data_IF_155744830080
#
_entry.id   IF_155744830080
#
_cell.length_a   1.000
_cell.length_b   1.000
_cell.length_c   1.000
_cell.angle_alpha   90.00
_cell.angle_beta   90.00
_cell.angle_gamma   90.00
#
_symmetry.space_group_name_H-M   'P 1'
#
loop_
_entity.id
_entity.type
_entity.pdbx_description
1 polymer ?
#
# COMPACT_ATOMS: atom_id res chain seq x y z
N UNK A 1 7.50 -11.25 -27.01
CA UNK A 1 5.96 -11.72 -27.79
C UNK A 1 4.90 -10.99 -27.03
N UNK A 2 4.68 -10.31 -25.68
CA UNK A 2 3.36 -9.99 -26.36
C UNK A 2 3.80 -8.42 -25.51
N UNK A 3 4.60 -7.75 -26.43
CA UNK A 3 5.18 -6.50 -26.28
C UNK A 3 3.78 -5.50 -26.78
N UNK A 4 3.46 -5.94 -27.81
CA UNK A 4 2.20 -5.53 -28.75
C UNK A 4 0.83 -5.79 -28.29
N UNK A 5 0.52 -6.40 -27.61
CA UNK A 5 -0.32 -7.20 -27.25
C UNK A 5 -1.13 -6.27 -26.06
N UNK A 6 -2.58 -5.65 -26.42
CA UNK A 6 -3.35 -4.92 -25.48
C UNK A 6 -4.80 -5.90 -25.34
N UNK A 7 -5.05 -6.14 -23.61
CA UNK A 7 -5.62 -6.56 -23.06
C UNK A 7 -7.14 -5.46 -23.19
N UNK A 8 -7.37 -4.61 -23.78
CA UNK A 8 -8.47 -3.70 -23.84
C UNK A 8 -9.28 -4.42 -25.41
N UNK A 9 -8.92 -5.27 -26.33
CA UNK A 9 -9.73 -5.95 -26.94
C UNK A 9 -9.35 -7.34 -27.64
N UNK A 10 -10.07 -7.70 -26.13
CA UNK A 10 -10.03 -8.72 -25.78
C UNK A 10 -10.38 -10.20 -26.86
N UNK A 11 -11.38 -9.84 -27.80
CA UNK A 11 -11.55 -10.27 -29.05
C UNK A 11 -10.74 -10.65 -29.81
N UNK A 12 -9.51 -9.80 -30.06
CA UNK A 12 -7.94 -10.04 -30.43
C UNK A 12 -7.02 -11.10 -30.01
N UNK A 13 -6.74 -10.03 -28.48
CA UNK A 13 -5.80 -10.59 -27.56
C UNK A 13 -6.05 -11.27 -26.29
N UNK A 14 -6.92 -12.89 -27.32
CA UNK A 14 -7.39 -13.84 -25.91
C UNK A 14 -6.39 -14.13 -25.36
N UNK A 15 -5.14 -14.26 -25.76
CA UNK A 15 -3.91 -15.02 -24.78
C UNK A 15 -3.63 -13.97 -23.42
N UNK A 16 -3.82 -12.71 -23.71
CA UNK A 16 -3.09 -11.98 -22.29
C UNK A 16 -4.29 -11.06 -21.46
N UNK A 17 -6.09 -11.44 -22.56
CA UNK A 17 -6.61 -11.41 -21.42
C UNK A 17 -7.19 -12.65 -20.39
N UNK A 18 -6.47 -13.76 -20.42
CA UNK A 18 -6.80 -15.21 -19.92
C UNK A 18 -5.59 -14.83 -19.02
N UNK A 19 -4.45 -14.57 -19.19
CA UNK A 19 -3.18 -14.34 -18.22
C UNK A 19 -3.38 -13.51 -17.30
N UNK A 20 -4.26 -12.38 -17.84
CA UNK A 20 -4.87 -11.20 -16.54
C UNK A 20 -5.46 -11.73 -15.97
N UNK A 21 -6.53 -12.71 -16.32
CA UNK A 21 -7.61 -12.95 -15.55
C UNK A 21 -7.25 -14.57 -15.00
N UNK A 22 -5.87 -15.30 -14.57
CA UNK A 22 -5.21 -16.02 -14.10
C UNK A 22 -4.86 -15.12 -13.38
N UNK A 23 -3.94 -14.40 -13.05
CA UNK A 23 -3.13 -13.39 -12.08
C UNK A 23 -4.29 -12.97 -11.17
N UNK A 24 -5.10 -12.42 -11.71
CA UNK A 24 -6.38 -12.13 -10.38
C UNK A 24 -7.12 -13.39 -9.89
N UNK A 25 -7.36 -14.69 -10.90
CA UNK A 25 -7.48 -15.58 -10.03
C UNK A 25 -6.80 -16.21 -8.83
N UNK A 26 -5.29 -16.40 -9.40
CA UNK A 26 -4.27 -16.84 -8.26
C UNK A 26 -4.42 -15.81 -6.78
N UNK A 27 -4.31 -14.50 -7.41
CA UNK A 27 -4.36 -13.24 -5.99
C UNK A 27 -5.91 -13.73 -5.48
N UNK A 28 -6.17 -13.75 -6.12
CA UNK A 28 -7.77 -13.80 -4.85
C UNK A 28 -7.71 -15.22 -4.41
N UNK A 29 -7.26 -16.40 -5.00
CA UNK A 29 -6.48 -17.30 -4.05
C UNK A 29 -5.79 -17.27 -2.92
N UNK A 30 -5.54 -16.35 -3.21
CA UNK A 30 -4.38 -16.26 -1.77
C UNK A 30 -4.98 -15.43 -0.62
N UNK A 31 -5.96 -14.56 -0.92
CA UNK A 31 -6.69 -13.97 -0.48
C UNK A 31 -8.17 -13.43 0.20
N UNK A 32 -8.48 -15.24 0.26
CA UNK A 32 -9.32 -15.51 1.11
C UNK A 32 -10.31 -16.15 -0.03
N UNK A 33 -10.17 -16.10 -1.14
CA UNK A 33 -11.44 -16.70 -2.52
C UNK A 33 -11.50 -18.06 -1.94
N UNK A 34 -10.82 -19.11 -1.57
CA UNK A 34 -11.04 -20.44 -1.00
C UNK A 34 -12.14 -20.56 0.12
N UNK A 35 -12.53 -19.67 1.13
CA UNK A 35 -13.47 -19.40 1.66
C UNK A 35 -14.68 -19.32 0.62
N UNK A 36 -16.24 -19.96 0.73
CA UNK A 36 -17.25 -19.39 0.32
C UNK A 36 -17.75 -18.24 1.07
N UNK A 37 -17.04 -16.88 0.52
CA UNK A 37 -17.56 -15.64 1.44
C UNK A 37 -19.36 -15.62 1.13
N UNK A 38 -20.20 -15.65 1.66
CA UNK A 38 -21.30 -15.36 1.52
C UNK A 38 -21.41 -13.96 0.64
N UNK A 39 -21.86 -14.40 -0.74
CA UNK A 39 -22.32 -13.33 -1.44
C UNK A 39 -21.55 -13.15 -2.57
N UNK A 40 -21.07 -14.28 -3.23
CA UNK A 40 -20.18 -14.61 -4.87
C UNK A 40 -18.68 -14.60 -4.67
N UNK A 41 -18.49 -14.71 -5.81
CA UNK A 41 -16.91 -14.98 -6.66
C UNK A 41 -16.01 -13.60 -6.52
N UNK A 42 -15.38 -13.43 -5.34
CA UNK A 42 -14.30 -12.62 -5.71
C UNK A 42 -13.73 -12.64 -7.16
N UNK A 43 -13.35 -10.86 -7.62
CA UNK A 43 -13.10 -10.78 -8.98
C UNK A 43 -12.83 -9.12 -8.95
N UNK A 44 -11.72 -9.16 -9.82
CA UNK A 44 -11.25 -8.13 -10.17
C UNK A 44 -10.29 -7.70 -11.60
N UNK A 45 -8.96 -6.80 -11.70
CA UNK A 45 -8.17 -6.39 -12.96
C UNK A 45 -6.82 -6.41 -12.05
N UNK A 46 -6.12 -6.33 -12.98
CA UNK A 46 -4.58 -5.71 -13.37
C UNK A 46 -4.82 -4.37 -13.67
N UNK A 47 -3.71 -3.32 -12.53
CA UNK A 47 -3.89 -2.18 -12.91
C UNK A 47 -2.04 -1.96 -13.04
N UNK A 48 -1.84 -0.88 -13.20
CA UNK A 48 -0.54 -0.23 -13.58
C UNK A 48 0.26 0.07 -12.22
N UNK A 49 -0.18 0.04 -11.02
CA UNK A 49 0.17 0.12 -9.64
C UNK A 49 -0.60 0.10 -8.33
N UNK A 50 -0.27 0.58 -7.45
CA UNK A 50 -1.11 0.55 -6.08
C UNK A 50 -2.25 1.20 -6.10
N UNK A 51 -1.26 2.84 -6.43
CA UNK A 51 -2.06 3.94 -6.68
C UNK A 51 -2.84 4.25 -7.70
N UNK A 52 -3.42 3.12 -8.80
CA UNK A 52 -4.03 3.13 -10.10
C UNK A 52 -5.36 1.99 -8.79
N UNK A 53 -4.92 1.27 -8.77
CA UNK A 53 -5.76 0.18 -7.47
C UNK A 53 -6.28 0.74 -6.55
N UNK A 54 -5.61 1.63 -5.63
CA UNK A 54 -6.55 2.80 -4.84
C UNK A 54 -7.27 3.18 -5.86
N UNK A 55 -7.21 4.43 -6.24
CA UNK A 55 -8.15 5.23 -7.29
C UNK A 55 -9.18 4.28 -7.61
N UNK A 56 -9.27 3.35 -8.35
CA UNK A 56 -10.23 2.42 -9.16
C UNK A 56 -11.20 2.12 -7.96
N UNK A 57 -10.44 1.35 -6.74
CA UNK A 57 -11.36 1.12 -4.88
C UNK A 57 -12.32 2.16 -4.91
N UNK A 58 -11.02 3.56 -4.98
CA UNK A 58 -12.29 4.64 -4.33
C UNK A 58 -13.31 4.93 -5.24
N UNK A 59 -12.90 4.78 -6.48
CA UNK A 59 -14.09 5.30 -7.50
C UNK A 59 -14.94 4.35 -7.52
N UNK A 60 -14.72 3.03 -7.37
CA UNK A 60 -15.96 2.06 -7.62
C UNK A 60 -16.80 2.11 -6.23
N UNK A 61 -15.84 2.67 -4.51
CA UNK A 61 -16.81 2.48 -3.55
C UNK A 61 -17.92 3.98 -4.19
N UNK A 62 -17.55 4.75 -4.12
CA UNK A 62 -18.06 6.08 -4.47
C UNK A 62 -19.48 5.72 -5.37
N UNK A 63 -19.16 5.29 -6.34
CA UNK A 63 -20.32 5.21 -7.49
C UNK A 63 -21.38 3.77 -6.78
N UNK A 64 -20.55 2.95 -5.99
CA UNK A 64 -21.15 1.68 -5.59
C UNK A 64 -22.26 2.34 -4.84
N UNK A 65 -22.01 3.13 -3.72
CA UNK A 65 -23.10 3.97 -2.27
C UNK A 65 -23.47 5.18 -3.01
N UNK A 66 -23.28 5.43 -4.22
CA UNK A 66 -24.30 6.31 -5.20
C UNK A 66 -25.40 5.52 -5.36
N UNK A 67 -25.55 4.51 -6.21
CA UNK A 67 -26.39 3.72 -6.69
C UNK A 67 -27.34 2.83 -5.35
N UNK A 68 -26.10 2.49 -4.47
CA UNK A 68 -26.93 1.32 -3.33
C UNK A 68 -27.75 3.09 -2.64
N UNK A 69 -27.22 3.92 -1.69
CA UNK A 69 -27.52 4.88 -1.00
C UNK A 69 -28.25 6.49 -1.19
N UNK A 70 -27.90 6.36 -2.33
CA UNK A 70 -28.47 7.91 -3.32
C UNK A 70 -27.61 9.05 -2.69
N UNK A 71 -25.89 8.57 -2.06
CA UNK A 71 -25.10 9.47 -1.21
C UNK A 71 -24.03 10.23 -2.73
N UNK A 72 -24.65 11.60 -2.69
CA UNK A 72 -24.11 12.51 -3.53
C UNK A 72 -23.06 13.14 -2.61
N UNK A 73 -22.50 13.39 -2.47
CA UNK A 73 -21.72 14.44 -1.22
C UNK A 73 -20.46 13.45 -0.64
N UNK A 74 -20.05 12.55 -0.97
CA UNK A 74 -19.22 11.29 -0.57
C UNK A 74 -18.01 11.82 0.46
N UNK A 75 -17.87 10.55 1.32
CA UNK A 75 -17.09 11.25 2.84
C UNK A 75 -16.30 10.00 2.82
N UNK A 76 -15.07 10.15 2.66
CA UNK A 76 -13.84 8.69 2.94
C UNK A 76 -13.14 9.14 4.29
N UNK A 77 -13.54 8.24 4.97
CA UNK A 77 -12.82 7.67 6.17
C UNK A 77 -11.34 7.26 6.42
N UNK A 78 -10.27 7.84 6.59
CA UNK A 78 -8.76 7.26 6.59
C UNK A 78 -8.19 7.52 8.07
N UNK A 79 -6.89 6.65 8.23
CA UNK A 79 -6.13 6.75 9.22
C UNK A 79 -4.77 7.84 8.32
N UNK A 80 -4.41 8.94 9.42
CA UNK A 80 -3.20 9.59 9.22
C UNK A 80 -2.28 8.70 8.32
N UNK A 81 -1.79 7.46 8.82
CA UNK A 81 -0.85 6.32 8.21
C UNK A 81 -1.16 6.34 6.68
N UNK A 82 -2.78 6.15 6.36
CA UNK A 82 -2.88 5.69 5.06
C UNK A 82 -2.07 6.15 4.04
N UNK A 83 -1.93 5.64 2.63
CA UNK A 83 -0.84 5.77 2.02
C UNK A 83 -1.60 7.44 1.28
N UNK A 84 -0.55 8.20 0.73
CA UNK A 84 -1.31 9.45 -0.29
C UNK A 84 -1.97 9.39 -1.31
N UNK A 85 -1.45 8.20 -2.02
CA UNK A 85 -2.89 7.80 -3.05
C UNK A 85 -4.13 8.46 -2.60
N UNK A 86 -4.78 7.58 -1.52
CA UNK A 86 -6.33 8.37 -0.80
C UNK A 86 -6.42 9.85 -0.95
N UNK A 87 -5.67 10.77 -0.64
CA UNK A 87 -5.45 11.92 -0.95
C UNK A 87 -5.58 12.60 -2.67
N UNK A 88 -4.86 11.88 -3.06
CA UNK A 88 -5.01 11.87 -4.59
C UNK A 88 -5.88 11.48 -5.48
N UNK A 89 -6.96 10.61 -4.79
CA UNK A 89 -8.21 9.98 -5.43
C UNK A 89 -9.24 10.81 -4.85
N UNK A 90 -9.17 11.36 -3.43
CA UNK A 90 -10.56 12.33 -3.06
C UNK A 90 -10.53 13.68 -3.65
N UNK A 91 -9.02 14.34 -4.40
CA UNK A 91 -8.79 15.21 -5.42
C UNK A 91 -9.56 15.20 -6.53
N UNK A 92 -9.35 13.64 -7.51
CA UNK A 92 -9.45 13.10 -8.56
C UNK A 92 -11.44 13.61 -8.56
N UNK A 93 -11.58 12.61 -7.23
CA UNK A 93 -12.70 12.21 -7.45
C UNK A 93 -13.95 13.27 -6.37
N UNK A 94 -13.44 14.03 -6.03
CA UNK A 94 -14.32 15.26 -5.31
C UNK A 94 -14.98 14.45 -4.12
N UNK A 95 -13.84 13.81 -3.38
CA UNK A 95 -14.39 13.13 -2.01
C UNK A 95 -13.97 13.59 -1.27
N UNK A 96 -14.48 14.17 -0.09
CA UNK A 96 -14.33 14.98 1.40
C UNK A 96 -13.67 13.57 1.98
N UNK A 97 -12.05 13.88 2.47
CA UNK A 97 -11.59 13.25 3.79
C UNK A 97 -11.64 13.32 4.67
N UNK A 98 -11.90 12.41 5.98
CA UNK A 98 -12.14 12.28 7.10
C UNK A 98 -10.42 11.35 7.95
N UNK A 99 -9.73 12.68 8.20
CA UNK A 99 -8.43 11.99 8.64
C UNK A 99 -8.66 11.53 10.35
N UNK A 100 -8.19 10.59 10.35
CA UNK A 100 -8.28 10.36 11.60
C UNK A 100 -6.75 9.70 12.02
N UNK A 101 -6.54 10.04 13.20
CA UNK A 101 -5.42 9.90 14.19
C UNK A 101 -4.82 8.82 14.41
N UNK A 102 -3.69 8.28 13.98
CA UNK A 102 -3.30 6.40 14.77
C UNK A 102 -3.92 6.81 16.27
N UNK A 103 -3.88 5.87 16.99
CA UNK A 103 -3.50 5.43 18.37
C UNK A 103 -2.30 5.61 18.67
N UNK A 104 -2.04 5.05 20.01
CA UNK A 104 -0.72 5.02 20.96
C UNK A 104 0.38 3.83 20.22
N UNK A 105 -0.40 3.04 19.51
CA UNK A 105 0.54 1.63 19.24
C UNK A 105 0.74 2.17 17.25
N UNK A 106 0.62 2.88 16.77
CA UNK A 106 0.50 3.94 15.89
C UNK A 106 -0.42 3.41 14.81
N UNK A 107 -1.70 2.63 15.25
CA UNK A 107 -2.67 1.92 14.02
C UNK A 107 -4.05 3.09 13.75
N UNK A 108 -4.72 2.37 13.48
CA UNK A 108 -5.92 2.85 12.77
C UNK A 108 -6.72 2.63 14.31
N UNK A 109 -7.30 4.04 14.97
CA UNK A 109 -8.14 4.22 15.61
C UNK A 109 -9.63 3.90 15.38
N UNK A 110 -9.72 2.87 15.47
CA UNK A 110 -11.31 2.22 15.44
C UNK A 110 -12.40 3.35 16.43
N UNK A 111 -12.09 3.57 17.03
CA UNK A 111 -12.98 4.86 18.02
C UNK A 111 -13.27 5.76 17.25
N UNK A 112 -11.93 6.44 16.82
CA UNK A 112 -11.94 7.57 16.19
C UNK A 112 -12.76 7.08 14.68
N UNK A 113 -12.39 6.26 14.20
CA UNK A 113 -13.50 5.83 12.79
C UNK A 113 -14.53 6.14 13.23
N UNK A 114 -15.28 5.06 14.20
CA UNK A 114 -16.41 4.77 14.40
C UNK A 114 -17.31 6.68 14.43
N UNK A 115 -16.64 7.43 15.07
CA UNK A 115 -17.12 8.67 15.49
C UNK A 115 -16.90 10.08 14.19
N UNK A 116 -16.60 9.66 13.25
CA UNK A 116 -16.31 10.01 12.29
C UNK A 116 -17.77 9.64 10.90
N UNK A 117 -17.96 8.61 11.04
CA UNK A 117 -19.13 7.89 10.41
C UNK A 117 -20.36 8.61 10.17
N UNK A 118 -21.01 8.81 9.15
CA UNK A 118 -22.12 9.79 9.37
C UNK A 118 -22.65 9.14 7.63
N UNK A 119 -23.71 10.01 7.50
CA UNK A 119 -24.70 9.81 6.10
C UNK A 119 -24.10 9.77 4.73
N UNK A 120 -22.89 10.59 4.89
CA UNK A 120 -21.92 10.88 3.61
C UNK A 120 -21.02 9.93 3.46
N UNK A 121 -20.45 8.92 4.22
CA UNK A 121 -19.54 8.01 4.45
C UNK A 121 -20.18 6.72 3.61
N UNK A 122 -18.96 6.69 2.40
CA UNK A 122 -19.12 5.85 1.01
C UNK A 122 -17.79 4.56 1.94
N UNK A 123 -16.98 5.01 2.10
CA UNK A 123 -15.85 3.13 2.39
C UNK A 123 -14.83 4.25 3.88
N UNK A 124 -14.27 3.22 4.58
CA UNK A 124 -13.06 3.24 5.60
C UNK A 124 -12.08 2.78 4.43
N UNK A 125 -10.77 3.05 5.44
CA UNK A 125 -9.38 2.16 4.44
C UNK A 125 -8.98 1.34 6.02
N UNK A 126 -8.34 0.28 5.62
CA UNK A 126 -7.37 -0.06 6.73
C UNK A 126 -6.35 -0.87 5.85
N UNK A 127 -5.05 -0.62 6.30
CA UNK A 127 -3.73 -0.98 5.59
C UNK A 127 -3.11 -1.74 6.38
N UNK A 128 -2.58 -3.20 5.57
CA UNK A 128 -1.88 -4.18 6.10
C UNK A 128 -0.59 -4.63 5.08
N UNK A 129 0.43 -3.97 5.50
CA UNK A 129 0.72 -3.17 6.74
C UNK A 129 0.54 -1.86 5.92
N UNK A 130 0.79 -0.72 7.12
CA UNK A 130 0.55 0.48 6.85
C UNK A 130 2.03 0.70 6.44
N UNK A 131 1.98 1.96 5.25
CA UNK A 131 3.46 1.89 4.48
C UNK A 131 4.61 2.94 5.74
N UNK A 132 3.95 3.90 6.55
CA UNK A 132 4.88 4.68 7.35
C UNK A 132 5.83 3.67 8.52
N UNK A 133 4.74 2.73 8.87
CA UNK A 133 5.30 2.04 10.20
C UNK A 133 5.32 0.83 10.15
N UNK A 134 4.89 0.09 9.29
CA UNK A 134 4.60 -1.75 8.67
C UNK A 134 3.66 -2.31 9.50
N UNK A 135 2.97 -1.55 10.20
CA UNK A 135 1.94 -2.12 10.65
C UNK A 135 0.31 -2.83 10.02
N UNK A 136 0.12 -3.68 10.76
CA UNK A 136 -1.61 -4.16 10.62
C UNK A 136 -2.26 -3.83 11.11
N UNK A 137 -3.31 -2.76 10.48
CA UNK A 137 -4.64 -1.94 10.94
C UNK A 137 -5.15 -3.25 11.70
N UNK A 138 -6.47 -2.78 12.35
CA UNK A 138 -7.70 -3.73 13.21
C UNK A 138 -8.42 -4.17 12.11
N UNK A 139 -8.22 -4.93 10.85
CA UNK A 139 -9.35 -4.67 9.71
C UNK A 139 -10.33 -5.78 10.51
N UNK A 140 -10.39 -6.06 11.34
CA UNK A 140 -11.89 -7.24 11.82
C UNK A 140 -12.27 -6.21 12.44
N UNK A 141 -12.22 -5.24 13.14
CA UNK A 141 -12.92 -4.41 13.64
C UNK A 141 -13.55 -3.21 12.74
N UNK A 142 -12.56 -2.80 12.10
CA UNK A 142 -13.07 -1.93 10.79
C UNK A 142 -14.37 -2.59 10.13
N UNK A 143 -13.81 -4.14 9.75
CA UNK A 143 -14.75 -4.69 9.04
C UNK A 143 -15.74 -5.18 9.87
N UNK A 144 -16.02 -5.20 11.13
CA UNK A 144 -17.51 -5.44 11.92
C UNK A 144 -18.01 -3.96 11.56
N UNK A 145 -17.37 -2.70 12.03
CA UNK A 145 -17.66 -1.08 11.99
C UNK A 145 -18.46 -0.46 10.47
N UNK A 146 -17.77 -1.36 9.25
CA UNK A 146 -18.11 -1.01 8.05
C UNK A 146 -19.37 -2.18 7.99
N UNK A 147 -19.74 -3.70 8.30
CA UNK A 147 -20.73 -4.42 8.48
C UNK A 147 -22.16 -3.49 8.87
N UNK A 148 -21.76 -3.30 10.30
CA UNK A 148 -22.82 -2.51 10.97
C UNK A 148 -23.06 -1.08 10.42
N UNK A 149 -22.58 -0.26 9.63
CA UNK A 149 -23.50 0.73 9.04
C UNK A 149 -23.33 0.69 7.60
N UNK A 150 -22.94 -0.79 7.00
CA UNK A 150 -23.59 -0.60 5.69
C UNK A 150 -22.61 -0.12 5.06
N UNK A 151 -21.40 0.41 4.63
CA UNK A 151 -20.48 1.15 4.20
C UNK A 151 -19.03 0.20 3.66
N UNK A 152 -18.45 0.53 2.71
CA UNK A 152 -17.19 -0.42 2.06
C UNK A 152 -16.34 0.02 3.17
N UNK A 153 -15.58 -1.07 2.93
CA UNK A 153 -14.34 -1.20 4.02
C UNK A 153 -13.18 -2.02 2.25
N UNK A 154 -12.08 -1.15 2.09
CA UNK A 154 -10.69 -1.40 1.56
C UNK A 154 -9.87 -1.39 2.31
N UNK A 155 -8.81 -2.66 1.90
CA UNK A 155 -7.88 -2.97 2.78
C UNK A 155 -6.79 -2.73 1.93
N UNK A 156 -5.85 -1.91 1.95
CA UNK A 156 -4.55 -1.83 1.27
C UNK A 156 -3.40 -2.80 1.85
N UNK A 157 -3.47 -4.03 0.40
CA UNK A 157 -2.40 -4.85 0.98
C UNK A 157 -1.25 -4.81 -0.46
N UNK A 158 -0.98 -3.64 -0.93
CA UNK A 158 0.08 -3.28 -1.80
C UNK A 158 1.28 -3.70 -1.01
N UNK A 159 1.35 -3.49 0.27
CA UNK A 159 2.45 -4.35 0.30
C UNK A 159 2.54 -5.68 1.50
N UNK A 160 1.62 -6.10 1.48
CA UNK A 160 1.22 -7.37 2.50
C UNK A 160 0.70 -8.55 1.93
N UNK A 161 0.31 -8.03 0.31
CA UNK A 161 -0.55 -8.90 -0.50
C UNK A 161 0.28 -10.43 -0.74
N UNK A 162 1.43 -10.16 -1.07
CA UNK A 162 2.33 -11.42 -1.34
C UNK A 162 3.47 -11.65 -0.36
N UNK A 163 3.07 -10.92 0.94
CA UNK A 163 3.86 -11.39 1.98
C UNK A 163 2.95 -12.07 3.36
N UNK A 164 2.21 -11.78 3.63
CA UNK A 164 1.27 -11.59 4.75
C UNK A 164 0.59 -13.32 4.56
N UNK A 165 -0.18 -13.76 3.62
CA UNK A 165 -0.48 -14.55 2.96
C UNK A 165 0.64 -15.70 3.45
N UNK A 166 1.85 -15.94 3.10
CA UNK A 166 2.83 -16.87 3.25
C UNK A 166 3.20 -16.81 4.74
N UNK A 167 3.86 -15.78 5.05
CA UNK A 167 3.58 -15.67 6.44
C UNK A 167 3.17 -16.48 7.15
N UNK A 168 1.73 -16.35 7.60
CA UNK A 168 0.78 -17.01 8.14
C UNK A 168 0.94 -18.47 8.11
N UNK A 169 1.04 -19.04 6.61
CA UNK A 169 1.27 -20.33 6.36
C UNK A 169 2.86 -20.88 7.23
N UNK A 170 3.50 -19.91 7.02
CA UNK A 170 5.02 -19.89 8.17
C UNK A 170 5.14 -20.30 9.60
N UNK A 171 3.53 -19.66 10.23
CA UNK A 171 3.13 -19.86 11.51
C UNK A 171 3.73 -18.41 12.00
N UNK A 172 3.89 -17.59 11.29
CA UNK A 172 4.05 -16.20 11.62
C UNK A 172 2.22 -15.98 12.63
N UNK A 173 1.58 -15.12 13.23
CA UNK A 173 0.86 -14.43 13.95
C UNK A 173 0.21 -12.90 13.41
N UNK A 174 0.15 -13.86 12.55
CA UNK A 174 -0.85 -12.75 11.32
C UNK A 174 -2.35 -12.59 11.55
N UNK A 175 -2.93 -11.54 12.08
CA UNK A 175 -3.98 -11.21 12.27
C UNK A 175 -4.78 -11.12 10.77
N UNK A 176 -5.84 -11.60 11.14
CA UNK A 176 -7.05 -11.52 9.73
C UNK A 176 -7.00 -10.19 8.81
N UNK A 177 -6.68 -10.24 7.49
CA UNK A 177 -6.74 -8.86 7.14
C UNK A 177 -7.55 -9.29 5.20
N UNK A 178 -7.74 -10.14 5.15
CA UNK A 178 -8.22 -10.16 3.34
C UNK A 178 -9.69 -10.44 3.56
N UNK A 179 -10.26 -10.85 2.52
CA UNK A 179 -11.72 -11.23 2.47
C UNK A 179 -12.05 -12.51 3.70
N UNK A 180 -11.52 -13.04 4.35
CA UNK A 180 -12.11 -13.96 5.36
C UNK A 180 -12.78 -12.79 6.54
N UNK A 181 -12.13 -11.75 6.15
CA UNK A 181 -12.85 -10.68 7.06
C UNK A 181 -14.31 -10.38 6.45
N UNK A 182 -15.82 -10.24 7.09
CA UNK A 182 -16.68 -9.98 6.41
C UNK A 182 -17.34 -8.70 5.88
N UNK A 183 -16.83 -7.46 6.41
CA UNK A 183 -17.07 -6.14 6.15
C UNK A 183 -15.97 -5.86 5.04
N UNK A 184 -15.17 -6.68 4.41
CA UNK A 184 -13.48 -6.58 3.67
C UNK A 184 -14.53 -6.01 2.05
N UNK A 185 -14.81 -5.20 1.77
CA UNK A 185 -15.59 -5.29 0.19
C UNK A 185 -14.37 -4.87 -1.31
N UNK A 186 -13.37 -4.61 -0.57
CA UNK A 186 -12.31 -4.49 -1.97
C UNK A 186 -10.71 -4.40 -1.32
N UNK A 187 -9.61 -5.19 -1.92
CA UNK A 187 -8.34 -4.50 -1.69
C UNK A 187 -7.40 -4.34 -3.02
N UNK A 188 -6.52 -3.40 -2.87
CA UNK A 188 -5.88 -3.63 -3.50
C UNK A 188 -4.09 -4.39 -3.61
N UNK A 189 -3.78 -4.58 -3.97
CA UNK A 189 -2.17 -5.62 -3.86
C UNK A 189 -1.18 -5.72 -5.24
N UNK A 190 -0.14 -5.02 -4.64
CA UNK A 190 1.08 -5.05 -5.82
C UNK A 190 1.94 -6.43 -5.87
N UNK A 191 1.31 -6.78 -7.20
CA UNK A 191 2.29 -7.99 -7.71
C UNK A 191 3.98 -7.36 -8.27
N UNK A 192 4.39 -6.07 -8.16
CA UNK A 192 5.45 -5.60 -8.57
C UNK A 192 6.36 -5.42 -7.10
N UNK A 193 5.80 -5.45 -6.16
CA UNK A 193 6.52 -5.56 -4.99
C UNK A 193 7.13 -6.88 -4.59
N UNK A 194 6.34 -7.45 -3.76
CA UNK A 194 6.95 -8.83 -3.02
C UNK A 194 6.22 -10.04 -3.70
N UNK A 195 5.55 -9.53 -4.92
CA UNK A 195 5.19 -10.57 -5.95
C UNK A 195 6.23 -10.48 -7.09
N UNK A 196 7.80 -10.18 -7.14
CA UNK A 196 8.73 -9.75 -7.57
C UNK A 196 8.53 -10.19 -9.30
N UNK A 197 6.96 -9.02 -9.73
CA UNK A 197 6.85 -9.11 -10.62
C UNK A 197 7.38 -7.77 -11.48
N UNK A 198 7.37 -8.11 -12.67
CA UNK A 198 7.93 -6.42 -13.41
C UNK A 198 6.94 -4.64 -12.85
N UNK A 199 7.82 -3.89 -12.63
CA UNK A 199 7.12 -2.65 -12.24
C UNK A 199 6.05 -2.36 -13.14
N UNK A 200 4.78 -2.00 -12.90
CA UNK A 200 3.58 -2.06 -13.65
C UNK A 200 2.53 -2.65 -13.68
N UNK A 201 2.69 -3.24 -12.18
CA UNK A 201 2.09 -4.34 -11.86
C UNK A 201 1.29 -4.72 -10.73
N UNK A 202 -0.57 -4.44 -10.55
CA UNK A 202 -0.83 -4.14 -9.23
C UNK A 202 -2.38 -5.17 -9.60
N UNK A 203 -3.31 -5.54 -9.03
CA UNK A 203 -4.28 -5.64 -8.69
C UNK A 203 -5.39 -5.25 -7.99
N UNK A 204 -6.31 -4.92 -7.89
CA UNK A 204 -8.05 -4.47 -7.54
C UNK A 204 -8.56 -5.99 -7.58
N UNK A 205 -8.96 -6.07 -6.01
CA UNK A 205 -10.30 -7.12 -5.73
C UNK A 205 -11.41 -6.60 -4.86
N UNK A 206 -12.47 -7.34 -5.73
CA UNK A 206 -13.35 -6.34 -5.34
C UNK A 206 -14.57 -8.16 -4.80
N UNK A 207 -15.39 -8.11 -3.32
CA UNK A 207 -15.69 -8.87 -2.95
C UNK A 207 -16.90 -10.14 -4.04
N UNK A 208 -16.88 -9.04 -5.08
CA UNK A 208 -18.28 -9.47 -5.81
C UNK A 208 -18.74 -8.56 -7.01
N UNK A 209 -19.21 -9.07 -8.07
CA UNK A 209 -19.33 -8.52 -9.42
C UNK A 209 -20.35 -7.53 -9.07
N UNK A 210 -21.11 -7.45 -8.12
CA UNK A 210 -22.43 -6.29 -7.64
C UNK A 210 -21.40 -4.55 -7.60
N UNK A 211 -20.37 -4.98 -6.75
CA UNK A 211 -19.81 -3.93 -6.34
C UNK A 211 -18.77 -3.88 -7.53
N UNK A 212 -18.11 -4.77 -8.21
CA UNK A 212 -16.94 -4.83 -9.59
C UNK A 212 -18.33 -3.80 -10.63
N UNK A 213 -19.15 -4.40 -10.57
CA UNK A 213 -19.22 -3.67 -11.86
C UNK A 213 -19.25 -2.00 -11.95
N UNK A 214 -19.58 -0.91 -11.11
CA UNK A 214 -19.28 0.21 -10.58
C UNK A 214 -17.69 0.69 -11.14
N UNK A 215 -16.65 0.03 -11.23
CA UNK A 215 -15.85 -0.26 -11.33
C UNK A 215 -15.69 0.75 -13.54
N UNK A 216 -16.45 0.23 -13.93
CA UNK A 216 -16.33 -0.18 -15.73
C UNK A 216 -16.72 1.76 -15.92
N UNK A 217 -16.73 1.95 -16.99
CA UNK A 217 -16.72 3.06 -18.21
C UNK A 217 -17.57 2.67 -19.02
N UNK A 218 -18.70 2.72 -19.66
CA UNK A 218 -19.32 2.68 -20.50
C UNK A 218 -19.55 3.55 -21.20
N UNK A 219 -19.53 3.81 -22.64
CA UNK A 219 -19.44 4.74 -23.33
C UNK A 219 -20.94 4.18 -24.50
N UNK A 220 -22.12 4.82 -24.60
CA UNK A 220 -23.02 4.48 -25.87
C UNK A 220 -22.92 5.42 -26.90
N UNK A 221 -23.11 6.01 -26.94
CA UNK A 221 -23.27 7.44 -27.63
C UNK A 221 -22.10 8.46 -28.47
N UNK A 222 -20.96 7.51 -28.79
CA UNK A 222 -19.58 8.21 -28.97
C UNK A 222 -20.42 7.63 -30.19
N UNK A 223 -19.66 8.25 -31.60
CA UNK A 223 -19.42 8.17 -33.12
C UNK A 223 -18.96 6.81 -33.48
N UNK A 224 -17.76 6.81 -32.87
CA UNK A 224 -16.76 5.76 -32.44
C UNK A 224 -17.22 4.66 -32.21
N UNK A 225 -18.44 3.92 -31.84
CA UNK A 225 -18.90 3.05 -31.23
C UNK A 225 -19.10 2.72 -30.29
N UNK A 226 -19.29 1.45 -29.10
CA UNK A 226 -19.40 1.13 -28.19
C UNK A 226 -18.27 1.10 -27.63
N UNK A 227 -18.09 1.92 -26.54
CA UNK A 227 -16.85 1.78 -25.79
C UNK A 227 -17.00 1.11 -24.74
N UNK A 228 -15.96 0.38 -23.97
CA UNK A 228 -16.23 0.33 -22.32
C UNK A 228 -14.60 -0.58 -21.75
N UNK A 229 -14.21 0.34 -20.65
CA UNK A 229 -12.74 0.22 -20.22
C UNK A 229 -13.22 -0.29 -18.40
N UNK A 230 -12.36 -1.27 -18.27
CA UNK A 230 -12.66 -1.48 -17.14
C UNK A 230 -11.77 -1.14 -16.34
N UNK A 231 -10.52 -0.50 -16.30
CA UNK A 231 -9.44 0.65 -15.62
C UNK A 231 -9.28 1.53 -15.76
N UNK A 232 -8.48 2.95 -15.34
CA UNK A 232 -8.19 4.26 -15.56
C UNK A 232 -7.44 4.47 -17.11
N UNK A 233 -6.76 3.79 -17.73
CA UNK A 233 -6.65 3.96 -18.30
C UNK A 233 -7.63 2.93 -19.85
N UNK A 234 -7.93 2.98 -21.12
CA UNK A 234 -8.18 2.15 -22.06
C UNK A 234 -7.44 1.29 -22.37
N UNK A 235 -6.25 1.78 -22.95
CA UNK A 235 -5.03 0.80 -23.52
C UNK A 235 -4.28 -0.08 -22.58
N UNK A 236 -3.77 -1.07 -22.67
CA UNK A 236 -2.90 -1.48 -21.27
C UNK A 236 -1.82 -2.47 -21.92
N UNK A 237 -0.46 -2.47 -21.31
CA UNK A 237 0.71 -2.91 -21.99
C UNK A 237 0.40 -4.60 -21.29
N UNK A 238 0.27 -5.49 -22.66
CA UNK A 238 -0.08 -7.03 -22.10
C UNK A 238 1.44 -7.50 -21.91
N UNK A 239 2.52 -6.75 -22.69
CA UNK A 239 3.77 -7.75 -21.67
C UNK A 239 4.14 -7.33 -20.38
N UNK A 240 3.48 -6.42 -19.39
CA UNK A 240 3.44 -6.41 -18.39
C UNK A 240 2.81 -7.76 -17.33
N UNK A 241 1.65 -7.86 -18.10
CA UNK A 241 0.23 -8.70 -18.10
C UNK A 241 0.98 -10.34 -18.04
N UNK A 242 1.95 -10.39 -18.97
CA UNK A 242 2.57 -11.98 -19.09
C UNK A 242 3.63 -11.84 -18.14
N UNK A 243 4.29 -11.01 -17.94
CA UNK A 243 5.28 -10.46 -16.79
C UNK A 243 5.09 -11.46 -15.74
N UNK A 244 3.70 -10.51 -14.99
CA UNK A 244 3.46 -10.71 -13.57
C UNK A 244 2.75 -12.22 -13.72
N UNK A 245 2.21 -12.80 -14.59
CA UNK A 245 1.79 -14.16 -14.48
C UNK A 245 2.90 -15.17 -14.78
N UNK A 246 4.03 -14.81 -15.58
CA UNK A 246 5.28 -16.11 -15.81
C UNK A 246 5.86 -15.40 -14.59
N UNK A 247 6.28 -14.50 -13.17
CA UNK A 247 7.02 -14.50 -12.53
C UNK A 247 5.71 -15.23 -10.74
N UNK A 248 4.76 -14.55 -11.10
CA UNK A 248 3.51 -15.74 -10.49
C UNK A 248 4.00 -17.32 -10.53
N UNK A 249 3.82 -17.89 -11.78
CA UNK A 249 3.67 -19.25 -12.28
C UNK A 249 5.47 -20.12 -11.90
N UNK A 250 6.58 -19.44 -11.74
CA UNK A 250 7.68 -19.30 -12.19
C UNK A 250 8.40 -19.97 -10.32
N UNK A 251 7.78 -18.66 -9.73
CA UNK A 251 8.03 -19.06 -8.25
C UNK A 251 7.08 -19.72 -7.10
N UNK A 252 5.49 -20.06 -7.79
CA UNK A 252 4.60 -20.98 -7.08
C UNK A 252 4.36 -20.69 -5.67
N UNK A 253 3.51 -21.66 -5.06
CA UNK A 253 3.49 -21.31 -3.78
C UNK A 253 4.97 -21.68 -3.33
N UNK A 254 6.23 -22.16 -3.35
CA UNK A 254 6.82 -22.84 -2.98
C UNK A 254 8.17 -21.70 -2.78
N UNK A 255 8.41 -21.29 -4.21
CA UNK A 255 9.23 -19.44 -3.98
C UNK A 255 8.81 -18.59 -3.25
N UNK A 256 7.90 -18.30 -2.96
CA UNK A 256 7.21 -17.16 -2.39
C UNK A 256 6.87 -17.64 -0.71
N UNK A 257 7.03 -19.13 -0.23
CA UNK A 257 7.09 -19.55 1.04
C UNK A 257 8.57 -19.34 0.98
N UNK A 258 9.66 -19.85 0.70
CA UNK A 258 10.92 -19.78 0.91
C UNK A 258 11.30 -17.99 0.87
N UNK A 259 11.16 -17.14 -0.16
CA UNK A 259 11.32 -15.49 0.06
C UNK A 259 10.80 -15.42 1.02
N UNK A 260 9.57 -15.36 1.35
CA UNK A 260 8.96 -14.89 2.51
C UNK A 260 9.38 -15.25 3.77
N UNK A 261 9.99 -16.33 4.47
CA UNK A 261 10.72 -17.00 5.06
C UNK A 261 11.89 -16.22 5.60
N UNK A 262 13.03 -16.11 4.17
CA UNK A 262 13.96 -15.22 4.66
C UNK A 262 14.17 -13.72 5.20
N UNK A 263 12.88 -13.12 4.05
CA UNK A 263 12.67 -11.65 4.90
C UNK A 263 12.45 -11.39 6.25
N UNK A 264 11.11 -12.57 6.25
CA UNK A 264 10.57 -12.17 8.07
C UNK A 264 11.99 -12.59 8.79
N UNK A 265 12.41 -13.63 8.56
CA UNK A 265 13.43 -13.89 9.33
C UNK A 265 14.40 -12.46 9.62
N UNK A 266 15.11 -12.33 8.53
CA UNK A 266 15.87 -11.04 8.56
C UNK A 266 15.42 -9.29 9.15
N UNK A 267 14.07 -8.95 8.93
CA UNK A 267 13.36 -8.29 9.37
C UNK A 267 13.35 -8.54 10.86
N UNK A 268 13.59 -9.50 11.41
CA UNK A 268 12.94 -9.56 12.71
C UNK A 268 14.37 -9.19 13.63
N UNK A 269 15.44 -9.83 12.84
CA UNK A 269 16.91 -9.71 13.38
C UNK A 269 17.02 -7.98 13.21
N UNK A 270 16.83 -7.44 12.09
CA UNK A 270 17.09 -5.87 11.82
C UNK A 270 16.01 -5.02 13.07
N UNK A 271 15.01 -5.51 13.14
CA UNK A 271 14.32 -5.15 14.40
C UNK A 271 15.00 -5.22 16.05
N UNK A 272 15.18 -6.33 16.45
CA UNK A 272 16.43 -6.53 17.30
C UNK A 272 17.29 -5.21 17.24
N UNK A 273 18.27 -5.41 16.49
CA UNK A 273 19.48 -5.07 15.99
C UNK A 273 19.13 -3.43 16.01
N UNK A 274 18.10 -3.08 15.80
CA UNK A 274 17.73 -1.22 16.32
C UNK A 274 17.59 -0.81 17.24
N UNK A 275 16.75 -2.14 17.61
CA UNK A 275 16.43 -1.94 19.55
C UNK A 275 17.43 -1.93 20.14
N UNK A 276 18.58 -2.71 20.17
CA UNK A 276 19.92 -3.19 20.48
C UNK A 276 20.73 -1.85 20.53
N UNK A 277 20.71 -0.83 19.34
CA UNK A 277 21.68 0.26 19.53
C UNK A 277 21.13 1.29 20.22
N UNK A 278 22.18 1.65 21.28
CA UNK A 278 21.86 2.70 22.08
C UNK A 278 21.20 4.17 21.40
N UNK A 279 20.08 4.68 21.89
CA UNK A 279 19.36 5.82 21.31
C UNK A 279 18.51 5.51 20.05
N UNK A 280 18.29 4.18 19.93
CA UNK A 280 17.41 4.07 18.89
C UNK A 280 16.28 3.55 19.65
N UNK A 281 15.09 3.43 18.89
CA UNK A 281 14.07 2.26 18.96
C UNK A 281 13.09 2.18 17.89
N UNK A 282 12.18 1.11 17.65
CA UNK A 282 11.40 0.39 16.78
C UNK A 282 10.35 1.14 16.81
N UNK A 283 9.72 1.64 15.77
CA UNK A 283 7.94 2.19 16.29
C UNK A 283 7.19 1.13 15.99
N UNK A 284 6.30 1.05 17.07
CA UNK A 284 5.33 -0.07 17.11
C UNK A 284 6.02 -1.42 17.59
N UNK A 285 5.06 -2.60 16.81
CA UNK A 285 5.58 -3.67 16.27
C UNK A 285 5.30 -4.44 15.08
N UNK A 286 6.47 -4.05 14.49
CA UNK A 286 6.40 -4.35 12.86
C UNK A 286 5.87 -6.05 12.52
N UNK A 287 4.74 -6.18 12.02
CA UNK A 287 4.50 -7.04 11.91
C UNK A 287 4.84 -8.63 10.95
N UNK A 288 5.38 -7.15 9.41
CA UNK A 288 6.21 -7.70 8.81
C UNK A 288 7.28 -7.32 8.19
N UNK A 289 7.23 -6.73 6.69
CA UNK A 289 9.15 -6.28 6.66
C UNK A 289 9.76 -4.78 6.21
N UNK A 290 8.75 -4.15 6.75
CA UNK A 290 8.63 -2.69 6.34
C UNK A 290 8.80 -2.36 8.12
N UNK A 291 10.24 -1.77 8.65
CA UNK A 291 11.02 -1.81 10.14
C UNK A 291 10.78 0.12 10.45
N UNK A 292 10.11 0.63 10.98
CA UNK A 292 10.18 1.58 11.52
C UNK A 292 11.28 2.07 12.39
N UNK A 293 11.76 3.58 12.47
CA UNK A 293 12.57 3.61 13.62
C UNK A 293 12.86 4.94 13.92
N UNK A 294 12.92 5.65 15.38
CA UNK A 294 12.85 6.83 15.67
C UNK A 294 14.48 6.93 16.87
N UNK A 295 14.86 8.30 16.61
CA UNK A 295 15.49 8.64 18.36
C UNK A 295 15.17 9.56 19.01
N UNK A 296 15.36 9.14 20.43
CA UNK A 296 15.30 10.29 21.54
C UNK A 296 16.35 11.11 21.43
N UNK A 297 17.73 10.71 21.33
CA UNK A 297 19.16 10.58 21.26
C UNK A 297 19.96 11.35 19.99
N UNK A 298 19.37 11.65 18.54
CA UNK A 298 20.01 12.30 17.99
C UNK A 298 18.95 12.54 17.19
N UNK A 299 19.32 13.65 16.16
CA UNK A 299 18.23 14.24 14.74
C UNK A 299 18.34 12.98 13.65
N UNK A 300 17.79 12.18 14.06
CA UNK A 300 17.35 11.21 12.82
C UNK A 300 17.71 11.34 11.36
N UNK A 301 17.13 13.03 10.90
CA UNK A 301 17.35 12.89 9.48
C UNK A 301 18.77 13.04 9.27
N UNK A 302 19.84 13.49 9.96
CA UNK A 302 21.43 13.56 10.10
C UNK A 302 21.97 11.77 10.03
N UNK A 303 21.18 11.58 11.18
CA UNK A 303 21.62 9.65 11.03
C UNK A 303 21.23 9.25 9.18
N UNK A 304 20.05 9.41 8.45
CA UNK A 304 19.89 9.22 7.45
C UNK A 304 20.70 9.61 6.34
N UNK A 305 21.71 10.78 6.64
CA UNK A 305 22.23 11.43 5.38
C UNK A 305 23.76 10.97 5.69
N UNK A 306 23.97 10.41 6.52
CA UNK A 306 25.12 9.60 6.79
C UNK A 306 25.38 8.36 6.32
N UNK A 307 23.89 7.30 6.00
CA UNK A 307 23.50 6.05 5.58
C UNK A 307 23.44 6.26 4.25
N UNK A 308 22.96 7.46 3.89
CA UNK A 308 22.62 7.45 2.25
C UNK A 308 24.11 7.41 1.73
N UNK A 309 25.19 8.13 2.52
CA UNK A 309 26.67 8.60 1.57
C UNK A 309 27.34 7.47 2.31
N UNK A 310 26.75 5.79 2.88
CA UNK A 310 27.35 5.38 2.75
C UNK A 310 26.57 4.09 1.62
N UNK A 311 25.82 4.41 0.91
CA UNK A 311 24.65 3.57 0.23
C UNK A 311 23.65 3.45 0.33
N UNK A 312 23.21 3.49 1.35
CA UNK A 312 21.74 2.72 2.00
C UNK A 312 20.85 3.68 1.73
N UNK A 313 19.60 3.34 1.13
CA UNK A 313 18.62 4.31 1.09
C UNK A 313 17.20 3.76 2.06
N UNK A 314 17.31 4.74 2.84
CA UNK A 314 15.92 4.64 4.10
C UNK A 314 14.84 6.23 3.79
N UNK A 315 13.64 5.66 3.95
CA UNK A 315 12.52 6.40 3.86
C UNK A 315 12.32 7.49 5.30
N UNK A 316 12.79 8.89 4.46
CA UNK A 316 12.06 9.85 6.04
C UNK A 316 10.76 9.87 5.98
N UNK A 317 10.77 10.03 7.73
CA UNK A 317 8.90 9.69 8.08
C UNK A 317 9.04 11.20 8.73
N UNK A 318 7.48 11.44 8.62
CA UNK A 318 7.05 12.55 9.11
C UNK A 318 5.88 12.47 10.52
N UNK A 319 6.48 12.86 11.93
CA UNK A 319 4.96 12.79 12.84
C UNK A 319 4.97 11.30 13.55
N UNK A 320 5.87 10.44 14.06
CA UNK A 320 7.04 11.72 14.52
C UNK A 320 8.63 11.13 13.25
N UNK A 321 9.11 12.09 13.61
CA UNK A 321 10.45 12.35 12.89
C UNK A 321 10.94 10.81 13.16
N UNK A 322 10.99 10.16 11.94
CA UNK A 322 11.92 8.22 12.26
C UNK A 322 11.85 8.64 10.68
N UNK A 323 13.03 6.86 10.09
CA UNK A 323 13.49 6.54 9.32
C UNK A 323 12.41 5.08 9.10
N UNK A 324 12.01 4.59 7.59
CA UNK A 324 11.99 2.94 7.80
C UNK A 324 13.04 2.77 6.60
N UNK A 325 13.27 0.97 6.93
CA UNK A 325 13.45 -0.04 6.00
C UNK A 325 12.46 -0.53 5.79
N UNK A 326 12.55 -0.72 3.86
CA UNK A 326 11.66 -2.28 3.71
C UNK A 326 12.30 -3.26 2.94
N UNK A 327 12.87 -4.26 3.93
CA UNK A 327 12.85 -5.63 3.65
C UNK A 327 12.87 -6.29 3.00
N UNK A 328 13.97 -6.40 1.99
CA UNK A 328 13.99 -7.29 1.11
C UNK A 328 15.04 -8.48 0.35
N UNK A 329 14.89 -9.14 -0.36
CA UNK A 329 16.27 -10.29 -0.52
C UNK A 329 17.26 -9.60 -0.39
N UNK A 330 17.26 -8.98 -0.84
CA UNK A 330 19.04 -8.18 -1.02
C UNK A 330 19.72 -8.29 0.52
N UNK A 331 18.55 -7.35 1.15
CA UNK A 331 19.07 -7.36 2.77
C UNK A 331 19.52 -8.70 3.13
N UNK A 332 18.94 -9.58 3.01
CA UNK A 332 19.62 -11.58 3.89
C UNK A 332 20.87 -11.81 3.85
N UNK A 333 21.22 -11.32 2.96
CA UNK A 333 23.01 -11.75 2.98
C UNK A 333 24.13 -10.19 3.21
N UNK A 334 23.27 -8.63 3.99
CA UNK A 334 24.10 -7.11 4.07
C UNK A 334 22.92 -6.79 5.61
N UNK A 335 22.54 -7.37 6.10
CA UNK A 335 21.53 -7.19 7.20
C UNK A 335 22.86 -6.92 8.29
N UNK A 336 23.71 -7.42 8.45
CA UNK A 336 25.11 -7.26 9.58
C UNK A 336 25.76 -5.92 9.50
N UNK A 337 25.73 -5.72 8.04
CA UNK A 337 26.41 -4.38 7.63
C UNK A 337 25.58 -3.22 8.09
N UNK A 338 24.39 -3.34 7.05
CA UNK A 338 23.32 -2.38 7.93
C UNK A 338 23.42 -2.55 9.09
N UNK A 339 23.26 -2.46 10.12
CA UNK A 339 22.98 -2.29 11.67
C UNK A 339 24.29 -2.01 12.17
N UNK A 340 25.60 -2.85 11.43
CA UNK A 340 27.17 -1.97 12.03
C UNK A 340 27.42 -0.22 11.38
N UNK A 341 26.77 0.04 10.13
CA UNK A 341 26.46 1.39 9.61
C UNK A 341 25.34 2.40 10.23
N UNK A 342 24.70 1.82 10.39
CA UNK A 342 23.44 2.61 11.61
C UNK A 342 24.29 2.69 12.91
N UNK A 343 24.71 1.75 13.52
CA UNK A 343 25.63 2.29 14.78
C UNK A 343 26.74 3.30 14.77
N UNK A 344 26.93 2.97 13.12
CA UNK A 344 28.56 3.91 13.68
C UNK A 344 27.77 5.29 12.84
N UNK A 345 26.71 5.74 12.48
CA UNK A 345 26.23 6.97 11.77
C UNK A 345 25.76 7.39 13.06
N UNK A 346 24.62 6.77 13.98
CA UNK A 346 24.00 7.10 14.91
C UNK A 346 25.41 7.24 15.90
N UNK A 347 26.22 6.99 16.74
CA UNK A 347 27.78 7.43 17.15
C UNK A 347 28.13 8.46 16.63
N UNK A 348 28.41 9.23 15.10
CA UNK A 348 28.84 9.98 14.58
C UNK A 348 28.34 10.75 14.67
N UNK A 349 27.17 11.44 14.56
CA UNK A 349 26.03 12.08 14.99
C UNK A 349 26.11 12.93 16.56
N UNK A 350 26.01 11.48 17.25
CA UNK A 350 26.53 11.88 18.81
C UNK A 350 27.33 12.35 19.33
N UNK A 351 28.81 12.16 18.25
CA UNK A 351 30.20 13.14 18.47
C UNK A 351 30.34 14.74 17.92
N UNK A 352 29.36 14.37 16.70
CA UNK A 352 29.60 15.72 15.77
C UNK A 352 28.43 16.15 15.56
N UNK A 353 27.34 16.66 16.34
CA UNK A 353 25.86 17.01 15.64
C UNK A 353 26.16 17.95 14.66
N UNK A 354 25.08 17.83 13.88
CA UNK A 354 24.78 18.67 12.44
C UNK A 354 24.62 18.39 11.09
N UNK A 355 23.75 19.45 10.48
CA UNK A 355 23.56 18.57 9.00
C UNK A 355 24.84 18.73 8.14
N UNK A 356 24.43 17.91 7.16
CA UNK A 356 25.93 17.25 6.23
C UNK A 356 25.32 18.26 5.26
N UNK A 357 26.18 19.14 4.45
CA UNK A 357 26.07 19.60 3.40
C UNK A 357 24.94 19.12 1.80
N UNK A 358 24.38 19.72 2.21
CA UNK A 358 23.52 19.17 0.66
C UNK A 358 22.36 17.83 1.02
N UNK A 359 22.59 17.44 2.46
CA UNK A 359 21.52 16.61 3.30
C UNK A 359 20.02 16.77 3.28
N UNK A 360 19.52 15.79 3.40
CA UNK A 360 17.90 16.03 3.25
C UNK A 360 17.33 16.65 4.83
N UNK A 361 18.15 16.29 5.81
CA UNK A 361 18.16 16.90 7.22
C UNK A 361 17.37 17.82 7.45
N UNK A 362 18.01 19.18 6.38
CA UNK A 362 17.49 20.48 6.89
C UNK A 362 16.43 20.80 6.16
N UNK A 363 15.81 20.05 4.96
CA UNK A 363 14.81 20.31 4.44
C UNK A 363 13.57 19.66 5.35
N UNK A 364 13.90 18.08 5.90
CA UNK A 364 12.58 18.00 6.53
C UNK A 364 12.68 18.00 7.81
N UNK A 365 13.81 19.24 8.64
CA UNK A 365 13.79 19.55 9.83
C UNK A 365 12.84 21.12 9.56
N UNK A 366 13.01 21.74 8.53
CA UNK A 366 12.39 22.66 7.72
C UNK A 366 10.66 22.76 7.57
N UNK A 367 10.43 21.48 6.63
CA UNK A 367 9.32 21.39 6.26
C UNK A 367 8.79 20.91 8.01
N UNK A 368 9.14 20.43 8.85
CA UNK A 368 8.34 20.01 10.09
C UNK A 368 8.07 20.96 10.81
N UNK A 369 8.93 22.42 10.82
CA UNK A 369 8.67 23.49 11.55
C UNK A 369 7.65 24.56 10.77
N UNK A 370 7.63 24.32 9.87
CA UNK A 370 6.90 25.59 8.77
C UNK A 370 5.20 25.23 9.21
N UNK A 371 4.46 25.67 9.85
CA UNK A 371 3.26 26.20 10.17
C UNK A 371 2.12 25.84 8.79
N UNK A 372 2.63 26.60 7.85
CA UNK A 372 1.67 27.10 6.39
C UNK A 372 2.53 25.30 5.74
N UNK A 373 1.30 24.63 5.57
CA UNK A 373 1.39 23.11 4.35
C UNK A 373 1.16 23.82 3.11
N UNK A 374 0.62 25.10 2.68
CA UNK A 374 0.32 25.73 1.69
C UNK A 374 1.81 25.68 1.13
N UNK A 375 2.58 26.20 1.60
CA UNK A 375 4.15 26.98 1.28
C UNK A 375 4.75 25.60 0.81
N UNK A 376 4.39 24.81 1.33
CA UNK A 376 5.35 23.23 1.58
C UNK A 376 4.56 22.66 -0.03
N UNK A 377 3.58 22.30 0.23
CA UNK A 377 2.73 22.23 -1.44
C UNK A 377 3.43 22.58 -2.71
N UNK A 378 2.99 24.21 -2.25
CA UNK A 378 3.92 24.98 -3.86
C UNK A 378 5.22 24.78 -4.14
N UNK A 379 6.06 24.32 -2.68
CA UNK A 379 7.21 24.63 -3.34
C UNK A 379 7.68 23.10 -3.94
N UNK A 380 7.21 21.91 -3.72
CA UNK A 380 6.76 20.51 -4.23
C UNK A 380 6.38 20.78 -5.56
N UNK A 381 5.02 20.89 -5.98
CA UNK A 381 4.83 21.39 -7.12
C UNK A 381 6.09 22.48 -8.10
N UNK A 382 6.68 23.12 -7.85
CA UNK A 382 7.51 23.83 -8.54
C UNK A 382 9.00 22.98 -8.70
N UNK A 383 8.77 22.20 -7.67
CA UNK A 383 10.07 21.43 -7.81
C UNK A 383 10.13 20.05 -8.73
N UNK A 384 8.86 19.82 -8.83
CA UNK A 384 7.96 18.85 -9.90
C UNK A 384 8.13 19.45 -11.56
N UNK A 385 7.62 20.27 -11.16
CA UNK A 385 7.64 20.99 -13.07
C UNK A 385 9.16 21.84 -13.15
N UNK A 386 9.94 21.80 -12.54
CA UNK A 386 11.51 22.06 -12.75
C UNK A 386 12.49 20.45 -13.11
N UNK A 387 11.65 19.73 -12.82
CA UNK A 387 12.27 18.20 -12.78
C UNK A 387 12.03 17.43 -14.53
N UNK A 388 10.82 17.53 -14.67
CA UNK A 388 10.29 17.70 -16.39
C UNK A 388 10.41 18.11 -17.47
#
# INVERSE_FOLDING_TARGET
MFSHTNPLHQDVFKSVAQLEAEVVAMTAALLGSKEKASGGQICGNMTSGGTESILLAVKTSRDYMQSKKGITKPEMIIAESAHSAYDKAAQYFNIKVRRVPVNKEFLADVKGFKRCINGNTIMMVGSAPGFPHGLIDPIEELGELASQYGICLHVDLCLGGFVLPFARKLGYPIPPFDFSVKGVTSISTDVHKYGLAPKGTSTVLYRNHEIRKHQFVAVTEWTGGLYISPTMAGSRPGGLVAGAWAAMMSLGLNGYLESTGKIMEVSKKIQKGIDDISGLFVIGKPDMTVVAFGSDAVDIFEVNDIMSSKGWHLNALQRPNSLHICVTLQHTAIYEEFLKDLEDSVNTVKANPGPISGGMAPIYGAAGKMPDRGTVKELLVEFMDSSC
#
